data_IF_907327086140
#
_entry.id   IF_907327086140
#
_cell.length_a   1.000
_cell.length_b   1.000
_cell.length_c   1.000
_cell.angle_alpha   90.00
_cell.angle_beta   90.00
_cell.angle_gamma   90.00
#
_symmetry.space_group_name_H-M   'P 1'
#
loop_
_entity.id
_entity.type
_entity.pdbx_description
1 polymer ?
#
# COMPACT_ATOMS: atom_id res chain seq x y z
N UNK A 1 -60.62 -19.25 25.89
CA UNK A 1 -60.30 -20.56 24.68
C UNK A 1 -60.29 -19.59 23.74
N UNK A 2 -59.25 -19.11 22.66
CA UNK A 2 -58.32 -19.56 22.61
C UNK A 2 -57.71 -18.66 22.19
N UNK A 3 -56.20 -17.44 22.08
CA UNK A 3 -55.14 -16.39 22.18
C UNK A 3 -54.40 -17.10 20.53
N UNK A 4 -55.09 -16.20 19.44
CA UNK A 4 -54.38 -16.72 18.44
C UNK A 4 -52.55 -16.10 18.71
N UNK A 5 -51.96 -16.63 19.01
CA UNK A 5 -50.52 -16.56 18.84
C UNK A 5 -50.05 -16.87 17.32
N UNK A 6 -49.93 -15.41 16.77
CA UNK A 6 -49.53 -15.48 15.34
C UNK A 6 -47.87 -14.84 15.56
N UNK A 7 -46.88 -16.04 15.84
CA UNK A 7 -45.65 -15.76 16.03
C UNK A 7 -45.09 -16.52 14.49
N UNK A 8 -45.35 -15.47 13.47
CA UNK A 8 -44.81 -15.33 12.40
C UNK A 8 -43.33 -15.25 12.60
N UNK A 9 -42.69 -16.69 12.47
CA UNK A 9 -41.19 -16.56 12.86
C UNK A 9 -40.75 -15.91 11.00
N UNK A 10 -40.48 -14.66 11.20
CA UNK A 10 -39.67 -13.83 10.22
C UNK A 10 -38.09 -14.27 10.39
N UNK A 11 -37.68 -15.53 9.50
CA UNK A 11 -36.41 -15.75 9.87
C UNK A 11 -35.73 -14.78 9.33
N UNK A 12 -35.13 -13.40 9.20
CA UNK A 12 -34.64 -12.86 8.60
C UNK A 12 -33.06 -13.61 7.56
N UNK A 13 -33.78 -13.79 6.60
CA UNK A 13 -32.02 -14.23 5.85
C UNK A 13 -30.30 -13.15 6.49
N UNK A 14 -29.99 -13.65 7.10
CA UNK A 14 -28.72 -13.37 7.51
C UNK A 14 -27.86 -12.81 5.81
N UNK A 15 -28.25 -11.73 5.25
CA UNK A 15 -27.52 -11.71 3.85
C UNK A 15 -25.95 -11.68 4.16
N UNK A 16 -25.00 -12.75 3.94
CA UNK A 16 -23.66 -12.26 4.64
C UNK A 16 -23.15 -11.69 2.68
N UNK A 17 -23.28 -10.65 2.89
CA UNK A 17 -21.98 -9.39 2.28
C UNK A 17 -20.54 -10.58 2.15
N UNK A 18 -20.28 -10.90 0.81
CA UNK A 18 -19.01 -11.51 0.28
C UNK A 18 -18.31 -10.14 0.24
N UNK A 19 -17.59 -9.72 0.43
CA UNK A 19 -16.55 -8.75 0.36
C UNK A 19 -15.49 -9.35 -0.65
N UNK A 20 -16.10 -8.88 -1.92
CA UNK A 20 -15.57 -9.22 -3.28
C UNK A 20 -14.13 -7.92 -3.34
N UNK A 21 -13.40 -8.58 -3.66
CA UNK A 21 -12.01 -7.39 -4.15
C UNK A 21 -11.53 -7.25 -5.57
N UNK A 22 -12.35 -6.29 -6.00
CA UNK A 22 -11.93 -6.62 -7.91
C UNK A 22 -10.71 -5.12 -8.08
N UNK A 23 -10.10 -5.97 -8.99
CA UNK A 23 -9.30 -5.37 -9.65
C UNK A 23 -9.84 -3.62 -9.72
N UNK A 24 -9.06 -2.34 -9.60
CA UNK A 24 -8.88 -0.96 -10.24
C UNK A 24 -8.80 -1.02 -11.52
N UNK A 25 -10.08 -0.88 -12.20
CA UNK A 25 -10.16 -0.49 -13.46
C UNK A 25 -10.10 1.30 -14.30
N UNK A 26 -10.94 1.81 -13.46
CA UNK A 26 -11.18 2.92 -13.36
C UNK A 26 -9.98 4.33 -12.96
N UNK A 27 -9.95 5.03 -13.58
CA UNK A 27 -9.19 6.54 -12.90
C UNK A 27 -9.59 7.15 -12.31
N UNK A 28 -10.76 7.15 -12.31
CA UNK A 28 -11.61 7.95 -11.13
C UNK A 28 -11.40 7.55 -9.35
N UNK A 29 -11.98 6.18 -9.81
CA UNK A 29 -11.52 5.50 -8.65
C UNK A 29 -10.63 5.55 -8.67
N UNK A 30 -8.99 5.21 -9.33
CA UNK A 30 -7.85 5.15 -8.90
C UNK A 30 -7.68 6.78 -7.98
N UNK A 31 -7.86 7.48 -8.43
CA UNK A 31 -7.59 9.07 -8.32
C UNK A 31 -8.28 9.56 -6.75
N UNK A 32 -9.94 8.77 -6.32
CA UNK A 32 -10.03 8.95 -5.15
C UNK A 32 -9.25 7.87 -4.16
N UNK A 33 -8.75 6.70 -4.66
CA UNK A 33 -8.14 5.74 -3.35
C UNK A 33 -7.03 6.79 -3.12
N UNK A 34 -6.42 7.39 -4.31
CA UNK A 34 -4.80 7.63 -3.94
C UNK A 34 -5.36 9.13 -2.93
N UNK A 35 -6.50 10.43 -3.33
CA UNK A 35 -7.05 11.50 -2.67
C UNK A 35 -6.98 10.83 -1.21
N UNK A 36 -8.08 9.58 -1.10
CA UNK A 36 -8.35 9.32 -0.03
C UNK A 36 -6.86 8.92 1.17
N UNK A 37 -6.07 8.02 0.40
CA UNK A 37 -4.80 7.51 1.08
C UNK A 37 -4.16 9.19 1.25
N UNK A 38 -3.75 10.41 0.86
CA UNK A 38 -2.83 11.55 0.78
C UNK A 38 -3.63 12.30 2.27
N UNK A 39 -5.15 12.26 2.38
CA UNK A 39 -5.40 12.88 3.14
C UNK A 39 -5.78 12.42 4.64
N UNK A 40 -5.90 10.84 4.71
CA UNK A 40 -5.95 10.37 5.86
C UNK A 40 -4.84 10.12 7.22
N UNK A 41 -5.15 11.15 8.29
CA UNK A 41 -4.63 11.86 9.02
C UNK A 41 -3.51 11.05 10.03
N UNK A 42 -3.33 9.86 10.11
CA UNK A 42 -2.22 8.98 10.98
C UNK A 42 -1.30 8.79 10.01
N UNK A 43 -1.44 8.19 8.95
CA UNK A 43 -0.12 7.45 8.32
C UNK A 43 -0.39 7.74 6.85
N UNK A 44 -1.10 8.55 5.94
CA UNK A 44 -1.54 9.03 4.86
C UNK A 44 -0.73 9.42 3.80
N UNK A 45 0.20 10.12 3.69
CA UNK A 45 1.84 10.41 3.27
C UNK A 45 2.22 9.24 2.83
N UNK A 46 2.63 7.84 4.03
CA UNK A 46 2.77 6.85 3.87
C UNK A 46 2.40 5.83 3.28
N UNK A 47 1.15 5.92 3.33
CA UNK A 47 0.04 4.75 2.65
C UNK A 47 0.18 4.81 0.88
N UNK A 48 -0.01 6.31 0.61
CA UNK A 48 -0.16 6.91 -0.33
C UNK A 48 1.47 6.61 -1.17
N UNK A 49 2.45 6.70 -0.05
CA UNK A 49 3.82 6.67 -0.95
C UNK A 49 4.29 4.90 -1.20
N UNK A 50 3.76 4.15 -0.87
CA UNK A 50 4.11 2.92 -0.34
C UNK A 50 2.49 2.51 -1.76
N UNK A 51 1.23 3.12 -1.80
CA UNK A 51 0.59 2.98 -2.97
C UNK A 51 1.08 2.96 -4.46
N UNK A 52 1.78 4.44 -4.06
CA UNK A 52 2.04 5.10 -5.58
C UNK A 52 3.83 4.24 -5.88
N UNK A 53 4.13 3.78 -4.90
CA UNK A 53 5.73 2.87 -5.38
C UNK A 53 5.21 1.50 -5.81
N UNK A 54 4.44 0.75 -4.96
CA UNK A 54 3.40 -0.70 -5.41
C UNK A 54 3.10 -0.11 -6.92
N UNK A 55 2.67 0.59 -7.38
CA UNK A 55 1.86 0.84 -9.01
C UNK A 55 2.81 1.26 -9.32
N UNK A 56 3.94 1.84 -9.35
CA UNK A 56 5.29 2.07 -10.20
C UNK A 56 6.08 0.60 -10.51
N UNK A 57 5.99 -0.44 -9.30
CA UNK A 57 7.25 -1.71 -9.25
C UNK A 57 6.37 -2.54 -9.62
N UNK A 58 4.98 -2.46 -9.86
CA UNK A 58 3.89 -4.19 -9.68
C UNK A 58 4.26 -4.44 -8.65
N UNK A 59 5.10 -4.17 -7.60
CA UNK A 59 5.11 -5.36 -6.16
C UNK A 59 3.96 -5.30 -5.51
N UNK A 60 4.09 -6.40 -4.74
CA UNK A 60 2.69 -6.29 -3.68
C UNK A 60 3.59 -5.80 -2.61
N UNK A 61 2.82 -5.40 -1.70
CA UNK A 61 2.98 -4.18 -0.42
C UNK A 61 3.40 -4.97 0.20
N UNK A 62 3.26 -6.03 0.95
CA UNK A 62 4.37 -6.94 1.80
C UNK A 62 6.14 -6.93 1.08
N UNK A 63 6.28 -6.74 -0.06
CA UNK A 63 7.83 -6.81 -0.66
C UNK A 63 8.28 -5.08 -0.63
N UNK A 64 7.23 -4.15 -1.18
CA UNK A 64 7.42 -2.29 -0.87
C UNK A 64 7.26 -2.43 0.58
N UNK A 65 7.09 -3.02 1.88
CA UNK A 65 7.15 -2.84 3.18
C UNK A 65 8.84 -2.89 3.30
N UNK A 66 9.46 -3.96 2.59
CA UNK A 66 10.79 -4.12 3.05
C UNK A 66 11.75 -3.63 1.86
N UNK A 67 11.40 -3.18 1.28
CA UNK A 67 12.06 -2.33 -0.21
C UNK A 67 12.94 -0.96 0.66
N UNK A 68 14.13 -1.14 0.56
CA UNK A 68 15.14 -0.09 1.12
C UNK A 68 15.35 1.06 0.08
N UNK A 69 15.60 2.33 0.29
CA UNK A 69 15.84 3.55 -0.67
C UNK A 69 17.34 2.74 -2.04
N UNK A 70 18.00 2.19 -1.38
CA UNK A 70 19.61 1.62 -1.74
C UNK A 70 19.07 0.65 -2.62
N UNK A 71 18.02 -0.12 -2.57
CA UNK A 71 17.98 -0.98 -3.07
C UNK A 71 17.35 -0.35 -4.81
N UNK A 72 16.35 0.65 -4.78
CA UNK A 72 15.81 1.21 -6.05
C UNK A 72 17.39 2.81 -6.49
N UNK A 73 17.87 3.31 -5.76
CA UNK A 73 18.75 4.51 -5.52
C UNK A 73 20.32 3.60 -5.73
N UNK A 74 20.93 4.83 -6.56
CA UNK A 74 22.58 4.85 -6.68
C UNK A 74 23.24 5.81 -5.34
N UNK A 75 24.27 5.85 -4.88
CA UNK A 75 24.70 6.70 -4.24
C UNK A 75 24.47 7.99 -5.14
N UNK A 76 24.63 8.71 -6.25
CA UNK A 76 24.69 9.52 -6.50
C UNK A 76 23.04 10.39 -6.77
N UNK A 77 22.49 9.54 -6.35
CA UNK A 77 20.89 9.50 -5.90
C UNK A 77 20.35 9.80 -7.13
N UNK A 78 20.99 9.21 -8.16
CA UNK A 78 20.26 8.25 -9.79
C UNK A 78 19.27 7.43 -9.33
N UNK A 79 17.69 7.21 -10.12
CA UNK A 79 17.13 5.58 -10.19
C UNK A 79 17.88 4.32 -10.79
N UNK A 80 18.17 3.41 -10.11
CA UNK A 80 18.64 2.42 -10.89
C UNK A 80 17.71 1.86 -11.91
N UNK A 81 18.34 1.09 -13.06
CA UNK A 81 17.44 0.67 -13.80
C UNK A 81 16.92 -0.93 -13.93
N UNK A 82 17.29 -2.01 -12.70
CA UNK A 82 17.47 -2.81 -12.24
C UNK A 82 17.62 -3.15 -10.86
N UNK A 83 17.10 -4.22 -10.35
CA UNK A 83 17.06 -4.33 -8.96
C UNK A 83 16.75 -5.75 -8.69
N UNK A 84 18.09 -7.00 -7.80
CA UNK A 84 17.51 -7.45 -7.68
C UNK A 84 16.79 -8.13 -5.76
N UNK A 85 15.56 -8.08 -5.83
CA UNK A 85 15.12 -8.21 -5.06
C UNK A 85 14.44 -9.94 -4.28
N UNK A 86 14.16 -10.14 -3.29
CA UNK A 86 13.72 -11.35 -2.76
C UNK A 86 11.98 -11.03 -2.56
N UNK A 87 11.66 -12.05 -3.58
CA UNK A 87 9.80 -11.95 -2.80
C UNK A 87 9.86 -12.80 -1.78
N UNK A 88 9.05 -12.03 -0.54
CA UNK A 88 8.79 -13.02 0.55
C UNK A 88 7.83 -14.13 0.26
N UNK A 89 6.97 -13.95 -0.61
CA UNK A 89 5.53 -14.95 -0.63
C UNK A 89 6.50 -16.49 -1.04
N UNK A 90 6.49 -16.11 -2.05
CA UNK A 90 7.80 -17.33 -2.59
C UNK A 90 9.31 -18.13 -2.57
N UNK A 91 9.81 -16.87 -1.80
CA UNK A 91 11.39 -16.85 -1.34
C UNK A 91 11.92 -16.86 -2.62
N UNK A 92 11.37 -16.73 -3.87
CA UNK A 92 11.79 -16.69 -5.25
C UNK A 92 12.98 -14.92 -5.22
N UNK A 93 14.14 -14.99 -5.87
CA UNK A 93 14.80 -13.49 -6.51
C UNK A 93 13.69 -13.46 -7.62
N UNK A 94 13.65 -11.49 -7.86
CA UNK A 94 12.61 -11.19 -8.66
C UNK A 94 13.57 -9.91 -8.98
N UNK A 95 13.47 -10.05 -10.67
CA UNK A 95 14.19 -8.39 -10.60
C UNK A 95 13.36 -7.40 -11.30
N UNK A 96 13.39 -6.36 -10.11
CA UNK A 96 12.55 -5.64 -10.26
C UNK A 96 13.01 -4.51 -11.56
N UNK A 97 12.32 -4.11 -13.02
CA UNK A 97 12.92 -3.26 -13.56
C UNK A 97 11.96 -1.65 -13.17
N UNK A 98 13.69 -0.71 -13.24
CA UNK A 98 13.05 0.61 -12.31
C UNK A 98 13.34 1.16 -13.81
N UNK A 99 12.00 1.90 -14.15
CA UNK A 99 11.98 3.03 -15.00
C UNK A 99 12.04 4.46 -14.51
N UNK A 100 12.73 5.01 -14.57
CA UNK A 100 13.27 6.49 -14.03
C UNK A 100 11.70 7.84 -14.20
N UNK A 101 10.77 7.60 -13.17
CA UNK A 101 9.50 8.47 -13.69
C UNK A 101 8.89 9.16 -11.86
N UNK A 102 7.94 9.90 -11.93
CA UNK A 102 7.78 10.64 -11.21
C UNK A 102 7.67 9.35 -9.87
N UNK A 103 6.74 8.91 -9.77
CA UNK A 103 6.11 7.29 -9.48
C UNK A 103 7.22 6.87 -8.34
N UNK A 104 8.94 6.48 -9.06
CA UNK A 104 9.81 6.06 -8.11
C UNK A 104 10.11 7.12 -7.55
N UNK A 105 10.13 8.41 -7.92
CA UNK A 105 11.52 9.64 -7.21
C UNK A 105 10.35 9.86 -5.64
N UNK A 106 8.97 9.65 -5.88
CA UNK A 106 8.36 9.63 -4.96
C UNK A 106 8.92 9.35 -3.10
N UNK A 107 9.44 8.18 -3.17
CA UNK A 107 10.05 7.25 -2.17
C UNK A 107 11.27 8.17 -1.71
N UNK A 108 12.00 8.81 -2.55
CA UNK A 108 13.27 9.65 -2.22
C UNK A 108 12.45 10.90 -1.77
N UNK A 109 11.78 11.29 -1.91
CA UNK A 109 10.87 12.59 -1.54
C UNK A 109 10.72 12.18 0.10
N UNK A 110 9.92 10.78 -0.02
CA UNK A 110 8.73 10.61 1.32
C UNK A 110 10.36 10.67 2.33
N UNK A 111 11.63 9.51 2.10
CA UNK A 111 12.72 9.37 2.97
C UNK A 111 13.38 10.94 2.96
N UNK A 112 13.64 11.70 2.28
CA UNK A 112 14.52 13.11 2.88
C UNK A 112 13.49 14.01 3.37
N UNK A 113 12.10 13.97 3.03
CA UNK A 113 11.24 14.76 4.17
C UNK A 113 11.59 14.33 5.45
N UNK A 114 12.13 12.94 6.06
CA UNK A 114 12.13 12.48 7.41
C UNK A 114 13.61 12.58 7.48
N UNK A 115 14.47 12.46 7.12
CA UNK A 115 15.78 12.86 7.76
C UNK A 115 16.10 11.33 7.75
N UNK A 116 15.38 10.50 7.05
CA UNK A 116 15.57 8.67 7.33
C UNK A 116 16.93 8.42 6.56
N UNK A 117 17.65 7.34 7.42
CA UNK A 117 18.76 6.89 6.51
C UNK A 117 18.68 6.06 5.41
N UNK A 118 18.71 5.84 4.64
CA UNK A 118 18.94 5.00 2.89
C UNK A 118 18.96 3.57 3.38
N UNK A 119 19.18 3.29 4.59
CA UNK A 119 19.07 1.43 4.92
C UNK A 119 17.95 0.74 5.46
N UNK A 120 16.77 2.55 5.48
CA UNK A 120 15.33 2.23 5.94
C UNK A 120 14.49 1.95 5.19
N UNK A 121 13.31 0.99 5.72
CA UNK A 121 12.36 1.04 4.94
C UNK A 121 11.01 1.30 5.83
N UNK A 122 9.78 1.14 4.83
CA UNK A 122 8.30 1.46 5.35
C UNK A 122 8.07 1.04 6.26
N UNK A 123 8.63 -0.03 7.01
CA UNK A 123 8.35 -1.24 7.94
C UNK A 123 8.73 -0.03 9.54
N UNK A 124 9.29 0.86 9.33
CA UNK A 124 10.34 1.47 10.85
C UNK A 124 8.85 2.12 11.47
N UNK A 125 8.99 1.60 12.99
CA UNK A 125 7.55 2.28 13.93
C UNK A 125 7.65 3.91 14.21
N UNK A 126 8.68 4.78 13.65
CA UNK A 126 9.02 6.12 13.89
C UNK A 126 7.98 6.29 12.30
N UNK A 127 7.44 5.65 11.58
CA UNK A 127 6.05 5.78 10.84
C UNK A 127 5.04 6.52 10.82
N UNK A 128 4.72 5.60 12.14
CA UNK A 128 3.69 5.73 13.09
C UNK A 128 3.48 6.44 13.75
N UNK A 129 3.61 8.05 13.83
CA UNK A 129 3.81 8.66 14.79
C UNK A 129 2.89 9.10 16.07
N UNK A 130 3.01 9.22 17.29
CA UNK A 130 2.01 8.31 18.23
C UNK A 130 0.77 9.61 18.30
N UNK A 131 -0.14 8.82 18.77
CA UNK A 131 -1.52 9.66 18.63
C UNK A 131 -1.02 10.26 19.58
N UNK A 132 -1.57 11.94 19.55
CA UNK A 132 -1.68 13.26 20.15
C UNK A 132 -3.13 12.67 20.82
#
# INVERSE_FOLDING_TARGET
MIKSNNNGNQKGKNIMVQQIVLPIKDSNVLKMVQDTLLDSFRAGRRNYTIFQVGKATLLRVSDVMTLKKYDIYNPDGSVKNTSFIHEKKTGKADTLYLKPGADVKIMDRFFRHRELPDSENFSKPEFHLKTA
#
